data_IF_704540914826
#
_entry.id   IF_704540914826
#
_cell.length_a   1.000
_cell.length_b   1.000
_cell.length_c   1.000
_cell.angle_alpha   90.00
_cell.angle_beta   90.00
_cell.angle_gamma   90.00
#
_symmetry.space_group_name_H-M   'P 1'
#
loop_
_entity.id
_entity.type
_entity.pdbx_description
1 polymer ?
#
# COMPACT_ATOMS: atom_id res chain seq x y z
N UNK A 1 -53.08 -31.55 12.00
CA UNK A 1 -52.75 -30.41 10.92
C UNK A 1 -51.67 -29.32 10.65
N UNK A 2 -50.89 -29.20 11.82
CA UNK A 2 -50.16 -28.35 12.45
C UNK A 2 -48.51 -28.22 11.94
N UNK A 3 -48.23 -29.76 11.87
CA UNK A 3 -46.55 -30.54 11.76
C UNK A 3 -46.42 -30.37 9.89
N UNK A 4 -47.55 -30.04 9.50
CA UNK A 4 -46.88 -29.85 7.96
C UNK A 4 -46.95 -28.39 7.33
N UNK A 5 -47.69 -27.36 7.91
CA UNK A 5 -47.25 -26.19 7.64
C UNK A 5 -46.07 -25.94 8.19
N UNK A 6 -45.83 -26.28 9.41
CA UNK A 6 -44.09 -25.94 10.01
C UNK A 6 -42.93 -26.77 9.30
N UNK A 7 -43.18 -27.90 8.54
CA UNK A 7 -42.31 -28.41 7.66
C UNK A 7 -42.07 -27.72 5.90
N UNK A 8 -43.02 -27.25 6.11
CA UNK A 8 -43.51 -26.16 4.69
C UNK A 8 -42.46 -24.81 4.82
N UNK A 9 -43.02 -24.00 5.68
CA UNK A 9 -41.56 -22.94 6.20
C UNK A 9 -39.92 -23.17 6.39
N UNK A 10 -39.58 -24.49 7.04
CA UNK A 10 -38.57 -24.65 6.63
C UNK A 10 -37.64 -24.90 5.80
N UNK A 11 -38.34 -25.39 4.72
CA UNK A 11 -37.75 -25.78 3.92
C UNK A 11 -37.78 -24.42 2.48
N UNK A 12 -38.27 -23.33 3.19
CA UNK A 12 -38.19 -22.18 1.91
C UNK A 12 -37.18 -21.17 3.06
N UNK A 13 -37.14 -21.35 3.79
CA UNK A 13 -35.85 -20.74 4.90
C UNK A 13 -33.98 -20.98 4.19
N UNK A 14 -34.50 -22.67 4.10
CA UNK A 14 -33.08 -23.34 3.72
C UNK A 14 -33.23 -22.55 2.22
N UNK A 15 -33.93 -22.58 1.46
CA UNK A 15 -33.63 -22.18 0.09
C UNK A 15 -33.41 -20.58 -0.03
N UNK A 16 -34.27 -19.68 0.69
CA UNK A 16 -33.56 -18.11 1.03
C UNK A 16 -32.06 -18.21 0.86
N UNK A 17 -31.49 -19.13 2.36
CA UNK A 17 -30.26 -19.03 2.76
C UNK A 17 -29.21 -19.52 1.81
N UNK A 18 -29.74 -20.28 0.78
CA UNK A 18 -28.53 -20.93 0.04
C UNK A 18 -28.17 -19.89 -1.04
N UNK A 19 -28.75 -19.08 -1.36
CA UNK A 19 -27.81 -17.95 -2.48
C UNK A 19 -26.79 -17.27 -2.49
N UNK A 20 -26.46 -17.19 -1.65
CA UNK A 20 -25.60 -15.95 -0.88
C UNK A 20 -23.78 -16.97 -0.91
N UNK A 21 -23.74 -18.07 -1.30
CA UNK A 21 -22.16 -18.19 -1.73
C UNK A 21 -21.71 -18.70 -2.67
N UNK A 22 -22.74 -17.77 -3.71
CA UNK A 22 -22.02 -17.45 -5.45
C UNK A 22 -21.54 -16.72 -5.83
N UNK A 23 -20.67 -15.62 -5.32
CA UNK A 23 -19.95 -14.42 -6.06
C UNK A 23 -18.37 -14.63 -4.85
N UNK A 24 -17.81 -15.19 -4.56
CA UNK A 24 -16.33 -15.05 -4.06
C UNK A 24 -15.32 -15.20 -5.80
N UNK A 25 -15.78 -14.15 -6.67
CA UNK A 25 -15.07 -13.68 -7.35
C UNK A 25 -13.58 -13.49 -7.14
N UNK A 26 -13.03 -14.72 -7.94
CA UNK A 26 -11.76 -14.80 -7.60
C UNK A 26 -11.09 -13.91 -8.79
N UNK A 27 -10.98 -13.23 -9.11
CA UNK A 27 -10.10 -11.90 -9.75
C UNK A 27 -9.05 -12.89 -9.65
N UNK A 28 -8.90 -13.21 -10.80
CA UNK A 28 -7.34 -13.56 -11.16
C UNK A 28 -6.39 -12.51 -10.68
N UNK A 29 -5.27 -12.57 -10.02
CA UNK A 29 -4.33 -10.95 -9.89
C UNK A 29 -3.70 -10.97 -11.11
N UNK A 30 -4.00 -9.38 -11.11
CA UNK A 30 -3.42 -9.01 -12.61
C UNK A 30 -1.23 -9.77 -12.28
N UNK A 31 -0.92 -9.44 -12.62
CA UNK A 31 0.78 -9.32 -13.14
C UNK A 31 1.05 -8.48 -12.15
N UNK A 32 0.35 -7.17 -12.03
CA UNK A 32 1.01 -5.86 -11.17
C UNK A 32 0.68 -6.46 -9.35
N UNK A 33 -0.10 -6.97 -9.70
CA UNK A 33 -0.88 -7.38 -8.16
C UNK A 33 0.13 -8.39 -7.49
N UNK A 34 0.12 -9.44 -8.16
CA UNK A 34 1.05 -10.52 -7.87
C UNK A 34 2.69 -9.99 -7.69
N UNK A 35 3.15 -9.33 -8.30
CA UNK A 35 4.29 -8.25 -8.46
C UNK A 35 4.33 -7.71 -6.81
N UNK A 36 3.22 -7.26 -6.30
CA UNK A 36 2.71 -6.05 -5.12
C UNK A 36 2.94 -7.16 -4.12
N UNK A 37 2.12 -8.24 -3.88
CA UNK A 37 2.16 -9.43 -2.99
C UNK A 37 3.32 -9.85 -3.14
N UNK A 38 4.09 -10.37 -3.99
CA UNK A 38 5.83 -10.75 -3.65
C UNK A 38 6.07 -9.43 -2.54
N UNK A 39 6.53 -9.05 -3.21
CA UNK A 39 7.22 -7.17 -2.66
C UNK A 39 6.57 -7.39 -0.66
N UNK A 40 5.47 -7.22 -0.59
CA UNK A 40 4.93 -7.42 0.64
C UNK A 40 5.66 -8.94 1.82
N UNK A 41 5.38 -9.89 0.26
CA UNK A 41 6.50 -11.21 1.52
C UNK A 41 7.45 -10.59 1.72
N UNK A 42 8.26 -10.57 0.40
CA UNK A 42 9.75 -9.95 0.58
C UNK A 42 10.10 -8.86 1.86
N UNK A 43 9.18 -7.97 2.04
CA UNK A 43 8.86 -6.85 3.31
C UNK A 43 9.01 -7.83 4.60
N UNK A 44 8.16 -8.72 4.91
CA UNK A 44 7.82 -9.61 5.98
C UNK A 44 8.84 -10.45 6.22
N UNK A 45 9.42 -11.07 5.36
CA UNK A 45 10.95 -11.76 5.37
C UNK A 45 12.17 -10.81 5.81
N UNK A 46 11.92 -9.34 6.10
CA UNK A 46 12.99 -8.69 6.22
C UNK A 46 13.75 -7.94 5.54
N UNK A 47 13.53 -8.66 4.34
CA UNK A 47 14.68 -8.01 2.96
C UNK A 47 13.95 -6.90 1.97
N UNK A 48 14.40 -5.97 3.04
CA UNK A 48 13.50 -4.43 3.15
C UNK A 48 14.38 -3.86 2.16
N UNK A 49 15.83 -4.07 1.82
CA UNK A 49 16.32 -3.23 0.59
C UNK A 49 15.59 -3.69 -0.52
N UNK A 50 15.63 -5.02 -1.14
CA UNK A 50 15.08 -5.25 -2.05
C UNK A 50 13.40 -5.27 -2.08
N UNK A 51 12.61 -5.20 -1.60
CA UNK A 51 11.00 -4.48 -0.99
C UNK A 51 11.75 -2.80 -1.53
N UNK A 52 12.59 -2.85 -0.92
CA UNK A 52 12.30 -0.96 -1.26
C UNK A 52 12.40 -0.44 -2.34
N UNK A 53 13.65 -1.70 -3.11
CA UNK A 53 13.95 -1.05 -4.58
C UNK A 53 12.03 -1.22 -5.45
N UNK A 54 11.87 -2.46 -5.35
CA UNK A 54 10.70 -2.86 -5.97
C UNK A 54 9.44 -1.85 -5.70
N UNK A 55 9.54 -1.74 -4.67
CA UNK A 55 8.33 -0.66 -4.28
C UNK A 55 8.63 0.72 -4.74
N UNK A 56 9.74 1.00 -5.12
CA UNK A 56 10.40 2.70 -4.98
C UNK A 56 10.07 2.30 -6.66
N UNK A 57 10.02 1.12 -7.69
CA UNK A 57 10.23 0.70 -8.97
C UNK A 57 8.71 1.09 -9.02
N UNK A 58 7.93 0.77 -8.34
CA UNK A 58 6.34 0.77 -8.39
C UNK A 58 5.47 2.27 -8.18
N UNK A 59 6.23 2.78 -7.66
CA UNK A 59 5.61 4.29 -7.22
C UNK A 59 6.48 5.25 -8.48
N UNK A 60 6.91 5.06 -9.18
CA UNK A 60 7.76 5.60 -10.05
C UNK A 60 7.63 5.52 -10.98
N UNK A 61 6.38 4.28 -11.28
CA UNK A 61 6.19 4.03 -12.90
C UNK A 61 4.94 4.75 -13.14
N UNK A 62 4.92 5.92 -14.34
CA UNK A 62 3.86 6.12 -14.64
C UNK A 62 2.58 5.42 -15.07
N UNK A 63 2.58 4.16 -15.55
CA UNK A 63 1.89 3.61 -16.15
C UNK A 63 0.82 2.55 -14.96
N UNK A 64 1.64 2.54 -13.68
CA UNK A 64 1.42 2.00 -12.41
C UNK A 64 -0.52 2.31 -12.24
N UNK A 65 -1.56 1.32 -11.84
CA UNK A 65 -2.79 1.80 -11.35
C UNK A 65 -2.63 3.03 -10.45
N UNK A 66 -3.06 4.14 -10.56
CA UNK A 66 -2.95 5.21 -9.97
C UNK A 66 -3.72 5.26 -8.30
N UNK A 67 -4.63 4.24 -8.28
CA UNK A 67 -4.93 4.18 -6.94
C UNK A 67 -4.53 3.38 -5.65
N UNK A 68 -2.93 2.58 -6.91
CA UNK A 68 -2.08 1.54 -5.65
C UNK A 68 -0.66 2.77 -5.56
N UNK A 69 -0.32 3.80 -5.93
CA UNK A 69 0.81 4.08 -5.95
C UNK A 69 0.89 4.85 -4.81
N UNK A 70 -0.22 5.57 -4.12
CA UNK A 70 0.11 5.94 -2.44
C UNK A 70 0.47 4.72 -1.76
N UNK A 71 0.14 3.09 -1.86
CA UNK A 71 0.19 2.58 -1.12
C UNK A 71 1.84 2.00 -1.41
N UNK A 72 2.14 1.71 -2.71
CA UNK A 72 3.91 1.68 -2.98
C UNK A 72 4.66 2.55 -2.74
N UNK A 73 4.22 3.92 -2.53
CA UNK A 73 4.68 4.89 -1.69
C UNK A 73 4.83 4.67 -0.40
N UNK A 74 4.13 4.44 0.74
CA UNK A 74 3.80 4.42 1.67
C UNK A 74 4.84 2.86 2.23
N UNK A 75 4.82 2.21 1.65
CA UNK A 75 5.46 0.58 1.53
C UNK A 75 6.85 0.72 1.27
N UNK A 76 7.27 1.71 0.35
CA UNK A 76 8.90 2.33 0.05
C UNK A 76 8.97 2.88 1.07
N UNK A 77 8.56 4.15 1.90
CA UNK A 77 8.85 4.81 2.83
C UNK A 77 9.23 3.73 4.25
N UNK A 78 8.41 2.96 4.50
CA UNK A 78 8.67 1.97 5.61
C UNK A 78 9.64 1.59 5.68
N UNK A 79 10.11 0.84 3.98
CA UNK A 79 11.26 0.29 4.23
C UNK A 79 12.61 1.25 4.50
N UNK A 80 12.12 2.51 4.00
CA UNK A 80 13.87 2.94 4.09
C UNK A 80 13.61 3.44 5.96
N UNK A 81 12.51 3.30 6.49
CA UNK A 81 13.35 3.64 8.17
C UNK A 81 13.47 2.74 8.56
N UNK A 82 13.28 1.19 8.06
CA UNK A 82 13.71 0.10 8.93
C UNK A 82 15.16 -0.10 8.16
N UNK A 83 15.29 0.33 7.21
CA UNK A 83 17.09 0.53 6.80
C UNK A 83 18.11 1.81 6.86
N UNK A 84 16.84 2.68 8.51
CA UNK A 84 18.24 3.60 8.98
C UNK A 84 18.52 4.89 7.69
N UNK A 85 17.68 4.80 6.78
CA UNK A 85 17.95 5.83 5.31
C UNK A 85 16.29 7.11 5.42
N UNK A 86 15.99 7.28 6.57
CA UNK A 86 14.94 8.55 7.09
C UNK A 86 15.35 9.21 6.17
N UNK A 87 16.69 10.22 5.79
CA UNK A 87 17.07 11.18 5.02
C UNK A 87 16.52 11.04 3.27
N UNK A 88 16.07 9.60 2.85
CA UNK A 88 16.03 10.09 1.83
C UNK A 88 14.99 9.76 1.26
N UNK A 89 13.37 9.37 2.43
CA UNK A 89 12.41 9.92 1.83
C UNK A 89 11.54 10.78 1.28
N UNK A 90 12.10 12.15 1.65
CA UNK A 90 11.52 13.53 1.39
C UNK A 90 12.01 13.30 -0.31
N UNK A 91 13.47 13.04 -0.71
CA UNK A 91 13.41 12.82 -1.99
C UNK A 91 12.70 11.88 -2.84
N UNK A 92 12.69 10.43 -2.34
CA UNK A 92 11.55 9.50 -3.07
C UNK A 92 9.89 10.24 -3.29
N UNK A 93 9.43 10.88 -2.20
CA UNK A 93 8.44 11.35 -2.10
C UNK A 93 8.25 12.50 -3.08
N UNK A 94 8.95 13.66 -3.49
CA UNK A 94 9.42 14.72 -4.48
C UNK A 94 9.08 13.94 -5.87
N UNK A 95 9.76 12.81 -5.81
CA UNK A 95 10.07 11.86 -7.14
C UNK A 95 8.99 11.48 -7.66
N UNK A 96 8.03 11.23 -6.60
CA UNK A 96 6.65 10.45 -6.91
C UNK A 96 5.70 11.35 -7.37
N UNK A 97 5.69 11.86 -6.51
CA UNK A 97 4.57 13.29 -6.91
C UNK A 97 4.63 13.84 -8.36
N UNK A 98 6.08 14.52 -8.64
CA UNK A 98 6.60 14.37 -10.07
C UNK A 98 6.33 14.06 -10.95
N UNK A 99 6.38 12.82 -10.60
CA UNK A 99 5.78 11.02 -11.95
C UNK A 99 4.28 11.60 -11.91
N UNK A 100 3.30 11.76 -11.18
CA UNK A 100 1.69 11.49 -10.53
C UNK A 100 1.24 12.89 -10.37
N UNK A 101 1.66 13.85 -10.65
CA UNK A 101 1.19 14.99 -10.07
C UNK A 101 -0.43 15.04 -10.12
N UNK A 102 -1.03 14.57 -10.78
CA UNK A 102 -2.45 14.92 -10.95
C UNK A 102 -2.97 13.40 -10.21
N UNK A 103 -2.64 12.60 -9.52
CA UNK A 103 -3.00 11.63 -8.79
C UNK A 103 -3.64 12.60 -7.45
N UNK A 104 -4.51 12.84 -7.12
CA UNK A 104 -5.03 13.15 -5.79
C UNK A 104 -5.42 12.33 -4.93
N UNK A 105 -5.30 11.09 -5.31
CA UNK A 105 -5.42 9.61 -4.36
C UNK A 105 -3.89 9.72 -4.19
N UNK A 106 -2.79 10.21 -4.70
CA UNK A 106 -0.82 10.09 -4.42
C UNK A 106 -1.11 11.11 -3.08
N UNK A 107 -1.55 12.52 -3.60
CA UNK A 107 -1.08 13.51 -3.21
C UNK A 107 -1.43 13.86 -1.60
N UNK A 108 -2.70 13.22 -1.55
CA UNK A 108 -3.89 12.93 -0.31
C UNK A 108 -2.67 11.47 0.72
N UNK A 109 -1.94 10.77 -0.10
CA UNK A 109 -0.83 9.43 0.49
C UNK A 109 0.06 9.95 1.27
N UNK A 110 0.81 11.37 0.06
CA UNK A 110 2.03 11.84 0.40
C UNK A 110 1.65 12.82 1.38
N UNK A 111 0.98 13.61 1.44
CA UNK A 111 0.55 14.55 2.77
C UNK A 111 0.47 13.47 3.84
N UNK A 112 -0.30 12.19 3.80
CA UNK A 112 -0.19 11.60 5.44
C UNK A 112 0.99 11.01 5.90
N UNK A 113 1.84 10.48 4.59
CA UNK A 113 3.15 10.23 4.91
C UNK A 113 3.86 11.05 5.56
N UNK A 114 3.89 12.53 5.41
CA UNK A 114 4.71 13.42 6.13
C UNK A 114 4.32 13.80 7.43
N UNK A 115 3.23 13.62 7.94
CA UNK A 115 2.44 12.65 9.29
C UNK A 115 3.53 11.84 10.00
N UNK A 116 3.81 10.55 9.13
CA UNK A 116 3.49 9.52 9.77
C UNK A 116 5.17 9.39 9.63
N UNK A 117 5.65 10.32 9.61
CA UNK A 117 7.97 10.12 9.64
C UNK A 117 8.31 11.15 10.54
N UNK A 118 9.04 11.17 10.57
CA UNK A 118 10.01 11.95 12.25
C UNK A 118 10.26 13.59 10.81
N UNK A 119 9.72 14.32 12.55
CA UNK A 119 9.36 15.99 11.55
C UNK A 119 10.83 16.77 12.20
N UNK A 120 11.90 16.06 12.44
CA UNK A 120 12.99 16.99 12.45
C UNK A 120 14.25 16.74 12.10
N UNK A 121 15.22 17.16 11.35
CA UNK A 121 16.20 16.85 11.09
C UNK A 121 17.36 18.32 10.85
N UNK A 122 18.43 18.26 9.93
CA UNK A 122 19.46 19.08 9.97
C UNK A 122 19.36 19.79 8.31
N UNK A 123 19.94 20.91 8.68
CA UNK A 123 20.13 22.12 7.29
C UNK A 123 21.48 21.66 7.03
N UNK A 124 21.69 20.92 5.79
CA UNK A 124 22.93 20.67 5.38
C UNK A 124 23.34 21.01 3.43
N UNK A 125 24.32 22.05 3.55
CA UNK A 125 24.25 22.50 2.35
C UNK A 125 23.73 23.33 1.38
N UNK A 126 22.27 23.72 2.94
CA UNK A 126 21.09 24.23 2.05
C UNK A 126 19.67 23.51 1.91
N UNK A 127 19.98 22.08 1.72
CA UNK A 127 18.87 21.24 2.08
C UNK A 127 18.65 20.89 3.23
N UNK A 128 17.65 20.64 3.67
CA UNK A 128 16.68 19.95 4.66
C UNK A 128 17.01 18.22 4.66
N UNK A 129 17.41 17.94 5.44
CA UNK A 129 17.34 15.91 5.54
C UNK A 129 16.73 15.46 6.95
N UNK A 130 16.34 15.07 6.45
CA UNK A 130 15.19 14.00 7.53
C UNK A 130 16.28 13.44 8.98
N UNK A 131 15.66 13.39 9.93
CA UNK A 131 15.94 12.65 10.68
C UNK A 131 17.74 12.40 11.35
N UNK A 132 17.93 11.51 11.91
CA UNK A 132 18.80 12.00 12.61
C UNK A 132 20.30 12.46 11.87
N UNK A 133 21.64 12.95 12.13
CA UNK A 133 22.38 13.31 11.32
C UNK A 133 24.02 12.64 12.23
N UNK A 134 24.55 11.99 11.68
CA UNK A 134 26.27 11.17 11.83
C UNK A 134 26.98 11.79 11.39
N UNK A 135 27.98 12.35 11.98
CA UNK A 135 29.12 13.52 11.49
C UNK A 135 28.72 14.51 11.10
N UNK A 136 30.02 15.67 12.05
CA UNK A 136 29.60 17.17 11.67
C UNK A 136 30.71 17.24 10.43
#
# INVERSE_FOLDING_TARGET
MQSLSMLRCLAVVIALLGTFIGAVGGAESTPEQAKREKLRRTFQEGNFRDAYEGFRALALDPKCDPRLVGEDLRMATDCLQRLNRVNEIDELREAVIAVHKDNWRLLWAAARNYMDVEHHGFMIAGKFERGPHRGG
#
